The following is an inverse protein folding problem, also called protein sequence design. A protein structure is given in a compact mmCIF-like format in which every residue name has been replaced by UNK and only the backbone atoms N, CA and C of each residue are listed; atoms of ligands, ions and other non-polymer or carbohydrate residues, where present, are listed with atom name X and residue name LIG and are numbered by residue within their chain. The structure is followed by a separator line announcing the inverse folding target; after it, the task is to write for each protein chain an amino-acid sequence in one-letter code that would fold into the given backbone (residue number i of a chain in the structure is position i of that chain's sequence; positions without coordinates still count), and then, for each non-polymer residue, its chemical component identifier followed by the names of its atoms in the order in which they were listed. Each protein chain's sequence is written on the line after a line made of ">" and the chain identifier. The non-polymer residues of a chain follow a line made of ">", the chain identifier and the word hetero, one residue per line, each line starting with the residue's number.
data_IF_444694895568
#
_entry.id   IF_444694895568
#
_cell.length_a   1.000
_cell.length_b   1.000
_cell.length_c   1.000
_cell.angle_alpha   90.00
_cell.angle_beta   90.00
_cell.angle_gamma   90.00
#
_symmetry.space_group_name_H-M   'P 1'
#
loop_
_entity.id
_entity.type
_entity.pdbx_description
1 polymer ?
#
# COMPACT_ATOMS: atom_id res chain seq x y z
N UNK A 1 16.58 -22.21 -10.12
CA UNK A 1 16.65 -20.44 -9.13
C UNK A 1 17.51 -19.64 -9.82
N UNK A 2 18.88 -20.05 -10.41
CA UNK A 2 19.90 -18.60 -10.86
C UNK A 2 19.48 -17.90 -11.84
N UNK A 3 18.69 -18.89 -13.07
CA UNK A 3 17.79 -18.43 -14.20
C UNK A 3 16.71 -17.58 -14.23
N UNK A 4 16.10 -17.97 -13.05
CA UNK A 4 14.58 -17.01 -12.49
C UNK A 4 14.89 -15.92 -12.26
N UNK A 5 16.15 -16.05 -11.42
CA UNK A 5 16.26 -14.51 -10.99
C UNK A 5 17.21 -13.65 -11.86
N UNK A 6 17.76 -14.03 -12.45
CA UNK A 6 18.44 -13.64 -13.85
C UNK A 6 17.36 -12.83 -14.44
N UNK A 7 16.11 -13.91 -14.67
CA UNK A 7 15.38 -13.18 -15.89
C UNK A 7 14.43 -12.08 -15.08
N UNK A 8 13.99 -12.26 -14.05
CA UNK A 8 13.34 -11.40 -13.41
C UNK A 8 14.07 -9.66 -12.76
N UNK A 9 15.47 -10.08 -13.15
CA UNK A 9 16.18 -8.72 -12.96
C UNK A 9 16.66 -7.94 -13.84
N UNK A 10 16.02 -9.19 -15.55
CA UNK A 10 16.45 -8.10 -16.84
C UNK A 10 15.19 -8.08 -17.47
N UNK A 11 13.93 -8.34 -16.49
CA UNK A 11 12.77 -7.61 -16.91
C UNK A 11 12.82 -6.35 -16.13
N UNK A 12 12.90 -6.25 -14.74
CA UNK A 12 12.95 -4.89 -14.28
C UNK A 12 13.76 -4.14 -14.80
N UNK A 13 14.86 -4.57 -15.39
CA UNK A 13 15.90 -2.91 -15.84
C UNK A 13 15.48 -2.49 -17.27
N UNK A 14 14.44 -3.61 -18.11
CA UNK A 14 14.12 -3.09 -19.48
C UNK A 14 12.91 -2.17 -18.93
N UNK A 15 12.35 -2.16 -18.21
CA UNK A 15 11.02 -1.83 -17.76
C UNK A 15 11.39 -0.01 -17.40
N UNK A 16 12.78 0.00 -16.88
CA UNK A 16 13.00 1.38 -15.96
C UNK A 16 13.49 1.93 -16.78
N UNK A 17 13.81 1.36 -18.20
CA UNK A 17 14.24 2.77 -19.14
C UNK A 17 12.86 3.28 -19.90
N UNK A 18 12.29 2.45 -19.94
CA UNK A 18 11.02 3.13 -20.80
C UNK A 18 9.88 3.98 -19.75
N UNK A 19 10.21 3.77 -18.46
CA UNK A 19 9.44 4.11 -17.31
C UNK A 19 10.07 5.71 -17.08
N UNK A 20 11.51 5.73 -17.23
CA UNK A 20 12.35 6.99 -16.70
C UNK A 20 12.18 8.22 -18.12
N UNK A 21 11.78 7.50 -18.95
CA UNK A 21 11.54 8.34 -20.22
C UNK A 21 9.92 8.87 -19.68
N UNK A 22 9.70 8.62 -19.35
CA UNK A 22 7.93 8.96 -19.48
C UNK A 22 7.72 10.23 -17.96
N UNK A 23 8.69 10.15 -17.66
CA UNK A 23 9.14 11.36 -16.69
C UNK A 23 8.63 11.54 -15.22
N UNK A 24 8.94 12.15 -14.18
CA UNK A 24 9.19 11.68 -12.66
C UNK A 24 8.12 11.28 -12.01
N UNK A 25 6.65 11.76 -12.12
CA UNK A 25 5.56 11.07 -11.59
C UNK A 25 5.38 9.74 -11.82
N UNK A 26 5.92 8.99 -13.22
CA UNK A 26 5.86 7.67 -13.55
C UNK A 26 6.81 7.24 -13.26
N UNK A 27 7.95 7.35 -13.05
CA UNK A 27 9.10 6.93 -12.67
C UNK A 27 8.88 6.75 -10.77
N UNK A 28 8.49 7.99 -10.25
CA UNK A 28 7.78 7.49 -8.81
C UNK A 28 6.59 6.72 -8.34
N UNK A 29 5.41 6.44 -9.34
CA UNK A 29 4.77 5.43 -9.01
C UNK A 29 5.29 4.29 -9.46
N UNK A 30 5.79 3.84 -10.54
CA UNK A 30 6.87 2.86 -10.80
C UNK A 30 7.52 2.33 -9.52
N UNK A 31 8.51 2.64 -9.24
CA UNK A 31 9.41 2.70 -7.83
C UNK A 31 8.24 2.28 -6.42
N UNK A 32 7.48 2.94 -6.45
CA UNK A 32 6.83 2.46 -5.47
C UNK A 32 5.71 1.33 -5.24
N UNK A 33 5.62 1.10 -6.32
CA UNK A 33 4.91 0.15 -7.08
C UNK A 33 5.75 -1.63 -6.83
N UNK A 34 7.32 -0.86 -7.87
CA UNK A 34 8.11 -2.04 -7.47
C UNK A 34 8.30 -2.55 -5.87
N UNK A 35 8.63 -1.86 -5.07
CA UNK A 35 8.95 -1.98 -3.40
C UNK A 35 7.47 -2.54 -2.80
N UNK A 36 6.30 -2.13 -3.32
CA UNK A 36 5.47 -2.84 -2.98
C UNK A 36 5.41 -4.25 -2.98
N UNK A 37 5.79 -4.76 -4.45
CA UNK A 37 6.14 -6.10 -4.89
C UNK A 37 7.20 -6.58 -3.72
N UNK A 38 8.13 -6.09 -4.02
CA UNK A 38 9.35 -6.93 -3.83
C UNK A 38 9.67 -6.68 -1.80
N UNK A 39 8.71 -5.95 -1.10
CA UNK A 39 8.43 -6.06 0.50
C UNK A 39 7.10 -6.87 0.72
N UNK A 40 6.36 -7.45 0.19
CA UNK A 40 5.03 -8.06 -0.13
C UNK A 40 5.24 -9.29 1.19
N UNK A 41 4.11 -8.98 1.60
CA UNK A 41 4.05 -9.72 3.10
C UNK A 41 5.42 -9.33 4.59
N UNK A 42 6.05 -8.38 4.39
CA UNK A 42 6.99 -7.85 4.96
C UNK A 42 6.51 -6.78 6.33
N UNK A 43 4.92 -6.31 5.97
CA UNK A 43 4.42 -5.35 6.94
C UNK A 43 4.80 -3.74 6.48
N UNK A 44 5.62 -3.61 5.80
CA UNK A 44 6.72 -2.45 5.55
C UNK A 44 5.55 -1.37 4.32
N UNK A 45 4.76 -1.93 3.81
CA UNK A 45 3.48 -1.26 3.13
C UNK A 45 2.80 -0.51 4.11
N UNK A 46 2.29 -0.39 4.96
CA UNK A 46 1.66 0.35 5.84
C UNK A 46 2.26 1.62 6.27
N UNK A 47 3.26 1.53 6.76
CA UNK A 47 4.40 2.65 6.87
C UNK A 47 4.58 3.08 5.80
N UNK A 48 5.26 2.97 4.74
CA UNK A 48 5.04 3.70 3.50
C UNK A 48 4.46 4.29 2.96
N UNK A 49 3.25 3.55 2.89
CA UNK A 49 1.58 4.51 2.30
C UNK A 49 2.04 5.72 3.33
N UNK A 50 1.80 5.74 4.40
CA UNK A 50 1.69 6.92 5.37
C UNK A 50 2.70 7.95 5.43
N UNK A 51 4.15 7.37 4.84
CA UNK A 51 5.18 8.36 4.55
C UNK A 51 4.97 8.74 3.02
N UNK A 52 4.58 8.62 2.43
CA UNK A 52 4.56 8.86 1.52
C UNK A 52 2.95 10.06 1.14
N UNK A 53 2.19 9.59 1.82
CA UNK A 53 1.18 10.74 1.77
C UNK A 53 0.38 10.82 3.43
N UNK A 54 -0.14 12.28 3.12
CA UNK A 54 -0.41 12.64 4.51
C UNK A 54 -2.26 12.66 3.93
N UNK A 55 -2.80 12.45 3.02
CA UNK A 55 -4.08 12.41 2.65
C UNK A 55 -5.31 11.22 2.75
N UNK A 56 -6.10 11.18 3.89
CA UNK A 56 -6.91 9.77 3.86
C UNK A 56 -7.44 9.60 2.94
N UNK A 57 -7.63 9.95 1.55
CA UNK A 57 -8.09 9.31 0.49
C UNK A 57 -7.31 8.44 -0.21
N UNK A 58 -5.90 8.53 -0.13
CA UNK A 58 -5.26 7.67 -0.52
C UNK A 58 -5.06 6.16 0.55
N UNK A 59 -5.14 6.36 1.60
CA UNK A 59 -5.19 5.53 2.98
C UNK A 59 -6.54 4.67 3.00
N UNK A 60 -7.50 4.79 2.73
CA UNK A 60 -9.07 4.82 2.90
C UNK A 60 -9.69 4.29 1.48
N UNK A 61 -8.71 4.29 0.02
CA UNK A 61 -8.77 3.44 -0.70
C UNK A 61 -9.49 2.07 -0.75
N UNK A 62 -10.64 1.47 -1.71
CA UNK A 62 -10.68 0.06 -1.52
C UNK A 62 -9.96 -0.52 -1.93
N UNK A 63 -9.82 -1.87 -1.66
CA UNK A 63 -8.92 -2.92 -1.82
C UNK A 63 -9.77 -3.82 -2.92
N UNK A 64 -9.09 -4.06 -3.85
CA UNK A 64 -9.86 -4.93 -5.19
C UNK A 64 -8.99 -6.22 -4.63
N UNK A 65 -9.79 -7.45 -5.06
CA UNK A 65 -9.37 -8.37 -5.45
C UNK A 65 -10.07 -9.37 -6.49
N UNK A 66 -9.50 -10.58 -6.88
CA UNK A 66 -10.12 -11.82 -7.81
C UNK A 66 -11.33 -12.51 -6.82
N UNK A 67 -12.58 -12.18 -7.56
CA UNK A 67 -13.42 -13.54 -6.83
C UNK A 67 -13.69 -14.33 -8.02
N UNK A 68 -13.26 -15.73 -7.83
CA UNK A 68 -13.40 -16.74 -8.54
C UNK A 68 -15.11 -17.67 -8.25
N UNK A 69 -15.52 -17.69 -9.50
CA UNK A 69 -17.20 -18.34 -9.10
C UNK A 69 -16.80 -19.33 -9.96
N UNK A 70 -17.30 -20.93 -9.92
CA UNK A 70 -17.25 -22.12 -10.46
C UNK A 70 -19.29 -22.15 -10.69
N UNK A 71 -19.15 -22.05 -12.06
CA UNK A 71 -20.36 -22.63 -13.03
C UNK A 71 -21.05 -23.61 -13.01
N UNK A 72 -21.94 -23.95 -12.77
CA UNK A 72 -22.51 -25.56 -13.29
C UNK A 72 -21.95 -26.34 -14.36
N UNK A 73 -21.74 -26.00 -15.11
CA UNK A 73 -20.94 -26.37 -16.35
C UNK A 73 -19.59 -26.60 -16.01
N UNK A 74 -18.73 -26.31 -15.25
CA UNK A 74 -17.35 -26.57 -14.62
C UNK A 74 -16.60 -25.70 -14.65
N UNK A 75 -17.02 -24.62 -15.58
CA UNK A 75 -16.37 -23.65 -15.36
C UNK A 75 -15.99 -23.01 -14.48
N UNK A 76 -15.10 -21.54 -14.96
CA UNK A 76 -14.28 -20.24 -13.61
C UNK A 76 -14.45 -19.34 -14.41
N UNK A 77 -15.58 -18.15 -13.55
CA UNK A 77 -15.85 -16.50 -13.83
C UNK A 77 -15.07 -15.98 -12.95
N UNK A 78 -14.22 -15.20 -13.30
CA UNK A 78 -13.43 -14.61 -12.51
C UNK A 78 -13.47 -12.90 -12.84
N UNK A 79 -14.18 -12.22 -11.73
CA UNK A 79 -14.86 -10.93 -11.52
C UNK A 79 -13.30 -10.33 -10.69
N UNK A 80 -12.61 -9.10 -11.46
CA UNK A 80 -11.28 -8.58 -10.98
C UNK A 80 -11.36 -7.18 -10.02
N UNK A 81 -12.58 -6.65 -9.94
CA UNK A 81 -13.04 -5.49 -9.93
C UNK A 81 -13.95 -5.77 -8.52
N UNK A 82 -13.89 -7.41 -8.02
CA UNK A 82 -14.80 -7.39 -6.39
C UNK A 82 -13.65 -6.65 -5.32
N UNK A 83 -14.62 -5.70 -4.34
CA UNK A 83 -14.24 -5.31 -3.62
C UNK A 83 -13.76 -6.31 -2.18
N UNK A 84 -12.93 -6.39 -1.28
CA UNK A 84 -12.77 -6.89 -0.76
C UNK A 84 -12.46 -6.57 0.85
N UNK A 85 -11.82 -5.57 0.86
CA UNK A 85 -12.04 -4.40 1.98
C UNK A 85 -12.19 -2.88 1.67
N UNK A 86 -12.95 -2.47 2.69
CA UNK A 86 -13.09 -0.76 2.63
C UNK A 86 -12.44 -0.33 3.79
N UNK A 87 -11.04 0.64 3.65
CA UNK A 87 -10.37 0.89 4.40
C UNK A 87 -10.80 1.94 5.08
N UNK A 88 -10.94 2.29 6.37
CA UNK A 88 -11.61 3.21 7.09
C UNK A 88 -10.68 4.09 7.84
N UNK A 89 -9.73 4.39 7.85
CA UNK A 89 -8.75 5.64 8.62
C UNK A 89 -9.01 6.63 9.09
N UNK A 90 -9.17 7.04 10.30
CA UNK A 90 -9.49 8.58 11.12
C UNK A 90 -8.30 9.44 10.97
N UNK A 91 -7.17 9.10 10.38
CA UNK A 91 -5.88 9.93 10.50
C UNK A 91 -4.56 9.27 9.54
N UNK A 92 -4.06 10.21 9.18
CA UNK A 92 -2.78 9.72 8.70
C UNK A 92 -1.24 8.91 9.48
N UNK A 93 -1.87 10.20 10.63
CA UNK A 93 -0.64 9.71 11.78
C UNK A 93 -0.87 8.69 12.99
N UNK A 94 0.01 7.84 13.42
CA UNK A 94 -0.12 7.01 14.71
C UNK A 94 -0.41 7.77 15.69
N UNK A 95 -1.76 7.61 16.41
CA UNK A 95 -1.66 7.85 18.30
C UNK A 95 -0.07 8.14 18.83
N UNK A 96 -0.15 8.91 19.59
CA UNK A 96 0.77 9.07 20.67
C UNK A 96 -0.01 7.81 21.86
N UNK A 97 1.27 6.98 22.60
CA UNK A 97 0.80 6.55 23.51
C UNK A 97 0.18 7.14 24.22
N UNK A 98 -1.12 6.54 25.55
CA UNK A 98 -1.42 7.77 26.17
C UNK A 98 -0.58 7.67 27.39
N UNK A 99 0.46 6.56 27.39
CA UNK A 99 1.35 6.90 28.67
C UNK A 99 2.12 8.06 28.78
N UNK A 100 2.29 8.05 27.40
CA UNK A 100 3.78 9.42 27.13
C UNK A 100 2.88 10.43 27.05
N UNK A 101 1.76 10.56 26.66
CA UNK A 101 0.90 11.96 26.78
C UNK A 101 0.92 12.22 29.11
N UNK A 102 0.34 11.41 29.58
CA UNK A 102 0.56 11.90 30.69
C UNK A 102 1.95 12.28 31.19
N UNK A 103 3.12 11.71 30.84
CA UNK A 103 4.53 11.89 31.09
C UNK A 103 4.86 13.21 31.03
N UNK A 104 4.32 13.92 29.94
CA UNK A 104 5.14 15.03 29.00
C UNK A 104 3.33 15.86 29.09
N UNK A 105 4.22 17.17 30.08
CA UNK A 105 3.33 18.03 29.96
C UNK A 105 3.34 19.09 29.02
N UNK A 106 2.06 19.35 28.44
CA UNK A 106 1.50 20.04 27.19
C UNK A 106 1.74 19.46 25.75
N UNK A 107 2.03 17.97 26.06
CA UNK A 107 1.97 17.07 24.83
C UNK A 107 0.58 17.31 24.07
N UNK A 108 0.22 17.24 22.81
CA UNK A 108 -0.76 17.51 21.88
C UNK A 108 -0.94 16.24 21.15
N UNK A 109 -1.93 15.70 21.61
CA UNK A 109 -2.23 14.20 20.24
C UNK A 109 -2.37 14.25 18.77
N UNK A 110 -1.84 13.42 18.23
CA UNK A 110 -2.42 13.54 16.74
C UNK A 110 -3.53 13.96 16.08
N UNK A 111 -3.80 15.20 15.09
CA UNK A 111 -5.05 15.07 14.41
C UNK A 111 -5.71 13.60 14.45
N UNK A 112 -6.93 13.83 14.87
CA UNK A 112 -7.88 12.45 14.58
C UNK A 112 -7.91 11.52 15.00
N UNK A 113 -6.92 12.12 16.76
CA UNK A 113 -6.90 10.88 18.30
C UNK A 113 -6.84 11.86 19.31
N UNK A 114 -7.67 13.05 18.91
CA UNK A 114 -8.12 13.79 20.31
C UNK A 114 -8.60 13.46 21.09
N UNK A 115 -9.62 12.70 21.10
CA UNK A 115 -10.11 11.95 22.15
C UNK A 115 -9.39 10.26 22.57
N UNK A 116 -8.34 9.87 21.98
CA UNK A 116 -8.24 8.42 22.26
C UNK A 116 -7.16 8.08 23.76
N UNK A 117 -7.60 7.33 24.33
CA UNK A 117 -7.09 6.87 26.05
C UNK A 117 -6.66 5.67 25.57
#
# INVERSE_FOLDING_TARGET
>A
LHRLIRRQRQMCIRDREQVSLAGKEAFDKFLRNERRIETCFEGTWFFDLRRWTTTLGELNREVHGVQVTRKQNGDFEYDFDHVVEKRSFTSAYLPIPYKEMLNVEGLVQNEGWENWQ
#
